data_IF_310171590499
#
_entry.id   IF_310171590499
#
_cell.length_a   1.000
_cell.length_b   1.000
_cell.length_c   1.000
_cell.angle_alpha   90.00
_cell.angle_beta   90.00
_cell.angle_gamma   90.00
#
_symmetry.space_group_name_H-M   'P 1'
#
loop_
_entity.id
_entity.type
_entity.pdbx_description
1 polymer ?
#
# COMPACT_ATOMS: atom_id res chain seq x y z
N UNK A 1 -25.91 4.51 53.08
CA UNK A 1 -24.55 4.10 53.63
C UNK A 1 -24.11 2.73 52.94
N UNK A 2 -23.00 3.46 51.99
CA UNK A 2 -22.58 2.36 50.79
C UNK A 2 -21.23 1.15 51.66
N UNK A 3 -21.97 -0.41 51.63
CA UNK A 3 -20.86 -1.18 52.47
C UNK A 3 -19.48 -1.35 51.49
N UNK A 4 -18.39 -0.89 52.15
CA UNK A 4 -16.93 -1.39 51.73
C UNK A 4 -16.60 -2.28 51.92
N UNK A 5 -16.63 -2.71 50.60
CA UNK A 5 -16.43 -4.36 50.16
C UNK A 5 -15.06 -4.21 50.54
N UNK A 6 -14.75 -5.91 50.87
CA UNK A 6 -13.38 -6.18 51.94
C UNK A 6 -12.45 -6.01 51.12
N UNK A 7 -11.09 -6.36 51.28
CA UNK A 7 -10.28 -6.35 50.90
C UNK A 7 -10.01 -7.18 49.56
N UNK A 8 -10.28 -8.52 49.29
CA UNK A 8 -10.89 -9.36 48.85
C UNK A 8 -11.50 -8.63 47.33
N UNK A 9 -12.60 -7.99 47.77
CA UNK A 9 -13.30 -7.71 46.85
C UNK A 9 -12.67 -6.42 45.71
N UNK A 10 -11.76 -5.81 46.79
CA UNK A 10 -11.08 -4.60 45.70
C UNK A 10 -9.34 -5.28 45.16
N UNK A 11 -9.50 -6.30 45.76
CA UNK A 11 -8.27 -7.29 44.79
C UNK A 11 -9.10 -7.54 43.18
N UNK A 12 -10.16 -8.53 43.64
CA UNK A 12 -10.57 -9.28 42.36
C UNK A 12 -11.46 -7.97 41.39
N UNK A 13 -11.95 -7.57 41.33
CA UNK A 13 -12.31 -6.01 41.24
C UNK A 13 -12.02 -5.02 40.64
N UNK A 14 -10.95 -4.50 41.38
CA UNK A 14 -10.31 -3.25 41.63
C UNK A 14 -11.04 -2.25 42.29
N UNK A 15 -10.48 -1.14 42.57
CA UNK A 15 -11.21 -0.12 43.29
C UNK A 15 -12.38 0.88 42.02
N UNK A 16 -13.49 0.56 42.73
CA UNK A 16 -14.03 1.52 41.60
C UNK A 16 -14.00 2.75 42.07
N UNK A 17 -13.38 3.45 40.22
CA UNK A 17 -13.06 4.97 40.38
C UNK A 17 -14.22 5.67 40.08
N UNK A 18 -14.18 7.20 40.54
CA UNK A 18 -15.57 7.84 40.41
C UNK A 18 -15.51 8.12 39.10
N UNK A 19 -16.82 8.11 38.23
CA UNK A 19 -17.01 8.72 36.89
C UNK A 19 -16.79 10.09 36.49
N UNK A 20 -15.87 10.95 36.93
CA UNK A 20 -15.24 11.97 37.18
C UNK A 20 -14.00 11.24 36.42
N UNK A 21 -13.18 10.51 37.10
CA UNK A 21 -12.01 10.07 36.99
C UNK A 21 -12.05 9.34 35.61
N UNK A 22 -13.29 8.67 35.15
CA UNK A 22 -13.52 7.47 34.23
C UNK A 22 -13.16 8.49 32.83
N UNK A 23 -14.12 9.59 33.24
CA UNK A 23 -14.29 10.88 32.37
C UNK A 23 -13.20 11.56 31.65
N UNK A 24 -12.33 11.90 32.63
CA UNK A 24 -10.73 13.01 32.95
C UNK A 24 -10.07 11.79 31.73
N UNK A 25 -10.00 10.28 31.97
CA UNK A 25 -9.11 9.27 31.47
C UNK A 25 -9.33 8.84 29.73
N UNK A 26 -10.60 9.79 29.29
CA UNK A 26 -11.13 9.22 28.07
C UNK A 26 -10.47 10.55 27.02
N UNK A 27 -9.98 10.11 25.79
CA UNK A 27 -9.09 11.08 25.10
C UNK A 27 -9.90 12.00 24.67
N UNK A 28 -9.24 13.05 24.99
CA UNK A 28 -10.38 14.74 24.30
C UNK A 28 -10.24 15.19 22.61
N UNK A 29 -9.14 14.62 22.41
CA UNK A 29 -8.24 14.62 21.12
C UNK A 29 -8.03 13.80 20.41
N UNK A 30 -8.02 13.78 18.81
CA UNK A 30 -8.33 12.85 17.93
C UNK A 30 -6.78 12.06 18.09
N UNK A 31 -5.92 12.85 18.36
CA UNK A 31 -4.48 13.06 18.47
C UNK A 31 -4.40 12.00 19.84
N UNK A 32 -4.87 11.96 20.67
CA UNK A 32 -4.87 11.69 22.24
C UNK A 32 -4.97 10.06 21.68
N UNK A 33 -6.44 10.27 21.37
CA UNK A 33 -6.75 8.59 20.69
C UNK A 33 -6.00 8.21 19.95
N UNK A 34 -5.57 8.68 19.29
CA UNK A 34 -4.21 7.43 18.34
C UNK A 34 -3.27 6.81 19.29
N UNK A 35 -2.69 7.70 19.96
CA UNK A 35 -1.39 7.28 20.74
C UNK A 35 -2.14 6.53 21.86
N UNK A 36 -3.37 6.76 22.45
CA UNK A 36 -4.07 5.34 23.64
C UNK A 36 -3.95 4.54 22.53
N UNK A 37 -4.76 3.90 21.60
CA UNK A 37 -4.69 3.28 20.76
C UNK A 37 -3.84 2.10 20.31
N UNK A 38 -2.33 3.52 20.40
CA UNK A 38 -1.24 3.18 19.52
C UNK A 38 -0.37 2.20 21.23
N UNK A 39 -0.61 2.71 22.01
CA UNK A 39 0.16 2.10 23.35
C UNK A 39 -0.72 1.10 23.82
N UNK A 40 -1.98 1.10 23.82
CA UNK A 40 -2.69 0.14 24.72
C UNK A 40 -3.20 -1.13 23.99
N UNK A 41 -2.99 -0.95 22.55
CA UNK A 41 -3.60 -1.98 21.66
C UNK A 41 -2.13 -2.41 20.67
N UNK A 42 -0.84 -2.50 21.24
CA UNK A 42 0.23 -2.23 20.26
C UNK A 42 0.35 -3.80 19.58
N UNK A 43 0.31 -4.90 20.37
CA UNK A 43 0.18 -5.97 20.45
C UNK A 43 -0.71 -7.11 18.96
N UNK A 44 -1.87 -6.35 18.85
CA UNK A 44 -2.70 -6.07 18.49
C UNK A 44 -2.64 -5.81 16.79
N UNK A 45 -1.73 -4.35 17.04
CA UNK A 45 -1.40 -3.77 15.54
C UNK A 45 -0.52 -4.66 14.81
N UNK A 46 0.07 -4.81 15.46
CA UNK A 46 1.45 -6.07 15.18
C UNK A 46 0.75 -7.07 14.60
N UNK A 47 0.06 -7.82 14.99
CA UNK A 47 -0.77 -8.89 14.50
C UNK A 47 -1.56 -8.48 13.26
N UNK A 48 -1.75 -7.59 13.24
CA UNK A 48 -2.89 -6.97 11.74
C UNK A 48 -1.81 -6.50 10.34
N UNK A 49 -0.86 -5.89 11.09
CA UNK A 49 0.02 -5.67 10.26
C UNK A 49 1.20 -7.19 9.64
N UNK A 50 1.22 -8.14 10.25
CA UNK A 50 1.75 -9.60 9.91
C UNK A 50 0.99 -10.15 9.16
N UNK A 51 -0.51 -10.19 9.28
CA UNK A 51 -1.78 -10.73 8.82
C UNK A 51 -1.98 -10.01 6.94
N UNK A 52 -1.63 -8.30 7.06
CA UNK A 52 -1.68 -7.76 5.76
C UNK A 52 -0.15 -7.82 5.24
N UNK A 53 0.54 -8.34 5.72
CA UNK A 53 1.91 -8.36 5.02
C UNK A 53 1.67 -9.69 4.24
N UNK A 54 1.30 -10.60 4.35
CA UNK A 54 0.82 -12.61 4.01
C UNK A 54 0.53 -11.74 2.47
N UNK A 55 -0.59 -10.81 2.29
CA UNK A 55 -0.95 -10.58 1.06
C UNK A 55 -0.41 -9.34 0.34
N UNK A 56 0.50 -9.06 0.67
CA UNK A 56 1.39 -7.79 0.38
C UNK A 56 2.68 -8.45 -0.42
N UNK A 57 3.01 -9.97 -0.10
CA UNK A 57 4.25 -10.53 -0.78
C UNK A 57 3.97 -10.79 -2.35
N UNK A 58 3.36 -10.97 -2.83
CA UNK A 58 3.18 -11.07 -4.41
C UNK A 58 3.73 -9.19 -4.76
N UNK A 59 2.73 -8.57 -4.30
CA UNK A 59 3.38 -7.01 -4.64
C UNK A 59 4.77 -6.66 -4.45
N UNK A 60 5.31 -7.02 -2.83
CA UNK A 60 7.13 -7.22 -2.85
C UNK A 60 7.81 -7.92 -3.68
N UNK A 61 7.30 -8.67 -3.80
CA UNK A 61 7.95 -9.99 -5.01
C UNK A 61 8.02 -9.39 -6.62
N UNK A 62 6.88 -8.80 -7.04
CA UNK A 62 6.87 -7.95 -8.11
C UNK A 62 7.83 -6.91 -8.51
N UNK A 63 8.17 -6.36 -6.81
CA UNK A 63 8.81 -5.53 -7.01
C UNK A 63 10.06 -5.42 -6.88
N UNK A 64 10.50 -6.80 -6.43
CA UNK A 64 11.99 -6.92 -5.95
C UNK A 64 12.70 -7.97 -7.66
N UNK A 65 11.67 -8.39 -8.06
CA UNK A 65 11.41 -8.78 -9.64
C UNK A 65 12.16 -7.69 -10.71
N UNK A 66 11.34 -6.67 -10.89
CA UNK A 66 11.55 -5.30 -11.17
C UNK A 66 13.04 -4.99 -11.46
N UNK A 67 13.26 -4.77 -9.83
CA UNK A 67 14.68 -4.40 -9.18
C UNK A 67 15.77 -5.48 -10.19
N UNK A 68 15.80 -6.19 -9.57
CA UNK A 68 16.70 -7.14 -10.05
C UNK A 68 16.74 -7.55 -11.53
N UNK A 69 15.92 -7.43 -12.31
CA UNK A 69 16.03 -7.18 -13.52
C UNK A 69 16.42 -6.00 -14.59
N UNK A 70 16.08 -5.01 -13.67
CA UNK A 70 16.72 -3.53 -14.01
C UNK A 70 18.29 -3.68 -13.70
N UNK A 71 19.07 -4.64 -12.71
CA UNK A 71 20.15 -4.50 -12.38
C UNK A 71 21.07 -5.58 -12.89
N UNK A 72 20.57 -6.74 -13.83
CA UNK A 72 20.88 -8.29 -14.20
C UNK A 72 20.88 -7.64 -15.78
N UNK A 73 20.04 -6.80 -16.18
CA UNK A 73 19.24 -6.53 -17.55
C UNK A 73 20.86 -7.14 -18.72
N UNK A 74 21.78 -6.41 -18.59
CA UNK A 74 23.38 -6.46 -19.10
C UNK A 74 24.03 -7.59 -19.17
N UNK A 75 23.73 -8.39 -17.67
CA UNK A 75 24.15 -9.64 -17.40
C UNK A 75 23.64 -10.85 -17.63
N UNK A 76 22.18 -10.83 -17.85
CA UNK A 76 21.03 -12.04 -18.17
C UNK A 76 20.72 -12.03 -19.46
N UNK A 77 20.80 -10.45 -20.09
CA UNK A 77 20.56 -10.19 -21.79
C UNK A 77 21.39 -9.56 -22.02
N UNK A 78 22.96 -10.24 -22.18
CA UNK A 78 23.72 -9.71 -23.36
C UNK A 78 23.73 -9.44 -24.36
N UNK A 79 22.68 -10.11 -24.38
CA UNK A 79 22.43 -9.44 -26.48
C UNK A 79 21.10 -8.67 -26.26
N UNK A 80 21.34 -7.66 -27.06
CA UNK A 80 20.33 -6.15 -26.88
C UNK A 80 19.16 -6.84 -28.00
N UNK A 81 18.07 -6.17 -27.63
CA UNK A 81 16.93 -6.35 -28.09
C UNK A 81 16.92 -6.34 -29.80
N UNK A 82 16.92 -7.46 -30.85
CA UNK A 82 16.81 -7.23 -31.75
C UNK A 82 18.37 -7.02 -33.02
N UNK A 83 19.33 -7.41 -32.03
CA UNK A 83 20.77 -7.74 -32.70
C UNK A 83 21.45 -9.26 -32.70
N UNK A 84 20.96 -9.94 -33.37
CA UNK A 84 21.92 -11.63 -33.10
C UNK A 84 22.70 -11.85 -32.35
N UNK A 85 22.30 -12.99 -32.28
CA UNK A 85 23.84 -13.83 -30.99
C UNK A 85 25.05 -12.92 -31.44
N UNK A 86 25.53 -12.75 -29.89
CA UNK A 86 26.90 -12.28 -29.63
C UNK A 86 27.87 -10.99 -30.22
N UNK A 87 26.89 -10.17 -30.03
CA UNK A 87 27.36 -8.46 -29.88
C UNK A 87 27.42 -7.56 -28.71
N UNK A 88 28.54 -7.37 -27.85
CA UNK A 88 28.13 -6.55 -26.62
C UNK A 88 28.38 -5.04 -27.14
N UNK A 89 28.69 -4.63 -28.20
CA UNK A 89 28.74 -3.49 -29.03
C UNK A 89 27.89 -2.42 -29.00
N UNK A 90 27.03 -2.70 -28.11
CA UNK A 90 25.37 -1.48 -28.63
C UNK A 90 25.75 -1.01 -27.16
N UNK A 91 26.07 -1.57 -26.54
CA UNK A 91 25.52 -0.75 -24.99
C UNK A 91 25.33 0.48 -24.75
N UNK A 92 26.51 1.48 -25.43
CA UNK A 92 26.05 3.04 -25.15
C UNK A 92 25.60 3.84 -26.51
N UNK A 93 24.28 3.54 -27.06
CA UNK A 93 23.29 3.92 -27.51
C UNK A 93 22.93 5.04 -26.67
N UNK A 94 22.29 6.54 -27.31
CA UNK A 94 21.75 7.20 -26.32
C UNK A 94 20.49 6.39 -26.25
N UNK A 95 19.67 6.77 -25.16
CA UNK A 95 18.39 5.74 -24.33
C UNK A 95 18.38 4.20 -24.57
N UNK A 96 19.61 4.03 -24.58
CA UNK A 96 19.86 2.46 -24.10
C UNK A 96 19.30 1.75 -22.78
N UNK A 97 19.61 2.66 -21.44
CA UNK A 97 18.87 2.62 -20.45
C UNK A 97 17.33 2.58 -20.36
N UNK A 98 17.02 3.55 -21.03
CA UNK A 98 15.77 4.29 -20.53
C UNK A 98 15.07 3.16 -21.33
N UNK A 99 15.87 2.28 -22.72
CA UNK A 99 14.56 1.69 -23.12
C UNK A 99 15.15 0.31 -22.48
N UNK A 100 15.48 -0.25 -21.98
CA UNK A 100 15.54 -1.20 -20.50
C UNK A 100 14.66 -1.11 -19.70
N UNK A 101 14.26 0.16 -19.12
CA UNK A 101 13.69 0.55 -17.85
C UNK A 101 12.32 0.50 -18.87
N UNK A 102 11.74 0.75 -19.76
CA UNK A 102 10.54 1.07 -20.42
C UNK A 102 10.17 -0.60 -20.57
N UNK A 103 11.17 -1.56 -21.25
CA UNK A 103 10.75 -2.93 -21.15
C UNK A 103 10.34 -3.83 -20.14
N UNK A 104 11.45 -3.41 -18.86
CA UNK A 104 11.48 -3.84 -18.34
C UNK A 104 9.91 -3.44 -17.22
N UNK A 105 9.67 -2.42 -17.06
CA UNK A 105 7.95 -1.64 -16.79
C UNK A 105 7.07 -2.38 -17.55
N UNK A 106 7.03 -2.35 -18.50
CA UNK A 106 6.28 -2.79 -19.19
C UNK A 106 5.68 -4.39 -19.33
N UNK A 107 6.90 -5.17 -19.19
CA UNK A 107 6.92 -6.61 -18.83
C UNK A 107 6.68 -6.86 -17.66
N UNK A 108 7.24 -6.54 -16.29
CA UNK A 108 6.95 -6.66 -15.18
C UNK A 108 5.97 -6.11 -14.57
N UNK A 109 5.86 -5.13 -14.78
CA UNK A 109 4.71 -4.39 -14.18
C UNK A 109 2.85 -4.75 -15.11
N UNK A 110 3.23 -5.70 -15.85
CA UNK A 110 1.36 -6.09 -16.30
C UNK A 110 0.91 -6.72 -15.19
N UNK A 111 1.69 -7.50 -14.22
CA UNK A 111 1.17 -8.02 -12.82
C UNK A 111 0.92 -7.52 -12.31
N UNK A 112 1.03 -6.05 -12.15
CA UNK A 112 0.62 -5.33 -10.80
C UNK A 112 -0.47 -5.30 -10.26
N UNK A 113 -1.59 -5.29 -11.39
CA UNK A 113 -2.87 -5.22 -11.22
C UNK A 113 -3.13 -6.84 -10.06
N UNK A 114 -2.95 -7.91 -10.25
CA UNK A 114 -2.93 -9.10 -9.69
C UNK A 114 -2.42 -8.89 -8.27
N UNK A 115 -1.13 -8.55 -8.31
CA UNK A 115 -0.37 -8.54 -6.85
C UNK A 115 -1.36 -7.00 -5.91
N UNK A 116 -1.26 -5.89 -6.92
CA UNK A 116 -2.33 -5.45 -5.97
C UNK A 116 -4.06 -6.10 -5.60
N UNK A 117 -4.44 -6.55 -6.04
CA UNK A 117 -5.72 -7.27 -6.21
C UNK A 117 -5.61 -7.98 -4.72
N UNK A 118 -4.37 -8.78 -4.56
CA UNK A 118 -4.66 -9.35 -3.91
C UNK A 118 -4.05 -9.13 -2.49
N UNK A 119 -3.02 -7.91 -2.40
CA UNK A 119 -2.78 -7.01 -1.58
C UNK A 119 -4.09 -6.18 -0.69
N UNK A 120 -4.91 -5.22 -1.64
CA UNK A 120 -6.37 -5.12 -1.20
C UNK A 120 -7.16 -5.96 -0.46
N UNK A 121 -6.64 -7.37 -0.76
CA UNK A 121 -7.89 -8.18 0.21
C UNK A 121 -6.88 -8.26 1.56
N UNK A 122 -6.03 -8.12 1.62
CA UNK A 122 -5.37 -7.79 3.38
C UNK A 122 -5.48 -6.16 3.62
N UNK A 123 -6.15 -5.74 3.20
CA UNK A 123 -5.68 -4.33 3.23
C UNK A 123 -7.43 -4.42 3.90
N UNK A 124 -8.57 -4.80 3.01
CA UNK A 124 -9.44 -5.01 3.76
C UNK A 124 -9.91 -5.39 5.19
N UNK A 125 -9.18 -6.36 5.48
CA UNK A 125 -9.16 -7.20 6.95
C UNK A 125 -8.77 -6.54 7.58
N UNK A 126 -7.51 -5.54 7.46
CA UNK A 126 -6.91 -4.49 8.31
C UNK A 126 -7.38 -3.70 8.60
N UNK A 127 -7.53 -2.99 7.65
CA UNK A 127 -8.95 -1.88 8.23
C UNK A 127 -10.42 -1.86 8.75
N UNK A 128 -10.49 -2.81 8.23
CA UNK A 128 -12.35 -3.32 9.66
C UNK A 128 -11.70 -3.82 10.91
N UNK A 129 -10.55 -4.29 10.99
CA UNK A 129 -10.04 -4.56 12.09
C UNK A 129 -9.53 -3.02 13.03
N UNK A 130 -8.84 -2.32 12.24
CA UNK A 130 -8.60 -0.99 12.79
C UNK A 130 -9.62 0.03 12.80
N UNK A 131 -10.72 0.38 12.01
CA UNK A 131 -11.77 0.73 12.33
C UNK A 131 -12.45 0.16 13.71
N UNK A 132 -12.83 -1.17 14.25
CA UNK A 132 -13.04 -1.69 15.53
C UNK A 132 -12.24 -1.15 16.63
N UNK A 133 -11.31 -1.10 16.11
CA UNK A 133 -10.41 -0.05 17.18
C UNK A 133 -10.61 0.88 17.82
N UNK A 134 -11.02 1.54 16.89
CA UNK A 134 -11.21 3.28 16.76
C UNK A 134 -12.65 3.11 17.64
N UNK A 135 -13.30 2.17 17.56
CA UNK A 135 -15.03 2.32 17.67
C UNK A 135 -14.49 1.81 18.96
N UNK A 136 -13.92 0.88 19.80
CA UNK A 136 -13.50 0.63 21.18
C UNK A 136 -14.37 -0.85 21.89
N UNK A 137 -14.61 -1.13 20.09
CA UNK A 137 -15.44 -2.84 20.18
C UNK A 137 -14.33 -3.40 20.70
N UNK A 138 -15.23 -5.03 20.86
CA UNK A 138 -14.06 -6.29 21.65
C UNK A 138 -13.58 -7.30 19.98
N UNK A 139 -12.62 -6.95 20.24
CA UNK A 139 -11.97 -7.39 19.34
C UNK A 139 -11.28 -8.64 19.10
N UNK A 140 -11.40 -9.57 18.26
CA UNK A 140 -10.49 -10.67 17.84
C UNK A 140 -9.96 -10.49 16.49
N UNK A 141 -8.73 -9.97 16.75
CA UNK A 141 -7.75 -9.75 15.23
C UNK A 141 -7.90 -10.56 14.38
N UNK A 142 -8.01 -12.19 14.27
CA UNK A 142 -8.14 -12.95 13.54
C UNK A 142 -9.47 -13.11 12.77
N UNK A 143 -10.69 -13.36 13.52
CA UNK A 143 -11.65 -13.15 13.63
C UNK A 143 -12.40 -12.10 12.46
N UNK A 144 -12.08 -10.99 13.06
CA UNK A 144 -12.38 -9.30 12.73
C UNK A 144 -11.67 -9.05 11.34
N UNK A 145 -10.58 -9.93 11.05
CA UNK A 145 -9.87 -9.73 9.83
C UNK A 145 -10.04 -10.41 8.93
N UNK A 146 -11.06 -11.72 8.82
CA UNK A 146 -11.42 -12.64 8.16
C UNK A 146 -12.94 -12.06 7.51
N UNK A 147 -13.81 -11.38 8.46
CA UNK A 147 -15.24 -10.92 8.38
C UNK A 147 -14.82 -9.29 7.78
N UNK A 148 -13.62 -8.76 7.74
CA UNK A 148 -13.33 -7.23 7.24
C UNK A 148 -13.32 -7.74 5.69
N UNK A 149 -12.54 -8.81 5.52
CA UNK A 149 -12.51 -9.55 3.93
C UNK A 149 -13.59 -9.73 3.31
N UNK A 150 -14.60 -10.46 3.72
CA UNK A 150 -15.92 -10.69 3.45
C UNK A 150 -16.89 -9.47 3.02
N UNK A 151 -16.74 -8.78 4.02
CA UNK A 151 -17.32 -7.73 3.55
C UNK A 151 -16.89 -6.67 2.71
N UNK A 152 -15.83 -6.10 2.41
CA UNK A 152 -15.25 -5.46 2.14
C UNK A 152 -14.74 -5.79 0.48
N UNK A 153 -14.29 -6.69 0.39
CA UNK A 153 -14.27 -7.82 -0.51
C UNK A 153 -14.04 -6.54 -2.60
N UNK A 154 -15.15 -6.93 -2.77
CA UNK A 154 -15.56 -6.99 -4.04
C UNK A 154 -15.64 -4.97 -3.91
N UNK A 155 -15.54 -4.28 -3.25
CA UNK A 155 -15.35 -2.92 -3.74
C UNK A 155 -14.04 -2.41 -3.15
N UNK A 156 -12.78 -3.15 -2.32
CA UNK A 156 -11.41 -2.62 -2.42
C UNK A 156 -10.99 -3.51 -3.72
N UNK A 157 -10.99 -4.60 -3.86
CA UNK A 157 -10.64 -5.65 -4.98
C UNK A 157 -10.72 -4.28 -6.40
N UNK A 158 -11.98 -3.82 -6.55
CA UNK A 158 -12.49 -3.11 -7.97
C UNK A 158 -11.68 -1.52 -7.73
N UNK A 159 -11.31 -1.29 -6.89
CA UNK A 159 -11.09 0.15 -6.46
C UNK A 159 -9.43 -0.03 -6.74
N UNK A 160 -9.02 -1.34 -6.31
CA UNK A 160 -7.48 -1.89 -6.11
C UNK A 160 -7.34 -1.82 -8.02
N UNK A 161 -7.71 -2.85 -8.77
CA UNK A 161 -7.86 -2.92 -9.79
C UNK A 161 -7.62 -1.52 -10.91
N UNK A 162 -8.51 -0.76 -10.69
CA UNK A 162 -8.75 0.56 -11.55
C UNK A 162 -7.62 1.21 -10.91
N UNK A 163 -7.05 1.47 -9.79
CA UNK A 163 -5.74 2.24 -9.28
C UNK A 163 -4.59 1.36 -10.02
N UNK A 164 -4.14 0.32 -9.79
CA UNK A 164 -3.18 -0.10 -10.56
C UNK A 164 -3.10 -0.02 -11.65
N UNK A 165 -3.90 0.02 -12.54
CA UNK A 165 -4.12 -0.12 -13.68
C UNK A 165 -3.61 1.09 -14.31
N UNK A 166 -4.28 2.01 -13.36
CA UNK A 166 -4.00 4.10 -13.78
C UNK A 166 -2.50 3.94 -13.78
N UNK A 167 -1.60 3.67 -12.15
CA UNK A 167 -0.41 3.68 -11.39
C UNK A 167 0.66 2.71 -12.46
N UNK A 168 0.50 1.66 -13.66
CA UNK A 168 0.35 0.94 -14.75
C UNK A 168 0.70 1.66 -15.96
N UNK A 169 -0.04 2.14 -16.11
CA UNK A 169 -0.08 3.26 -17.64
C UNK A 169 0.60 4.67 -17.45
N UNK A 170 0.79 5.17 -15.98
CA UNK A 170 1.64 6.04 -15.95
C UNK A 170 2.94 5.86 -15.42
N UNK A 171 3.31 4.75 -15.16
CA UNK A 171 4.94 4.16 -15.07
C UNK A 171 5.51 3.98 -16.61
N UNK A 172 4.50 3.06 -17.30
CA UNK A 172 4.87 2.72 -18.71
C UNK A 172 4.83 3.90 -18.93
N UNK A 173 4.02 5.10 -19.25
CA UNK A 173 3.54 6.79 -19.96
C UNK A 173 4.94 7.53 -19.66
N UNK A 174 5.40 7.32 -18.41
CA UNK A 174 6.94 8.40 -17.98
C UNK A 174 7.97 7.66 -18.47
N UNK A 175 8.09 6.28 -18.34
CA UNK A 175 9.31 5.59 -18.91
C UNK A 175 9.27 5.75 -20.41
N UNK A 176 8.42 5.39 -21.58
CA UNK A 176 8.43 5.88 -22.75
C UNK A 176 8.29 7.33 -22.99
N UNK A 177 8.07 8.72 -22.48
CA UNK A 177 8.82 9.92 -22.53
C UNK A 177 10.17 10.02 -21.96
N UNK A 178 10.68 9.07 -21.27
CA UNK A 178 12.03 9.43 -20.96
C UNK A 178 12.72 8.48 -21.95
N UNK A 179 12.59 7.59 -22.55
CA UNK A 179 13.00 7.05 -24.01
C UNK A 179 13.29 8.21 -24.77
N UNK A 180 12.23 8.59 -25.55
CA UNK A 180 11.85 9.34 -26.52
C UNK A 180 12.98 10.52 -26.08
N UNK A 181 12.69 11.57 -24.91
CA UNK A 181 14.06 12.04 -24.64
C UNK A 181 15.06 11.77 -24.85
N UNK A 182 15.53 10.72 -24.36
CA UNK A 182 16.81 10.35 -24.38
C UNK A 182 17.43 10.12 -25.96
N UNK A 183 16.84 9.53 -27.05
CA UNK A 183 17.14 9.11 -28.37
C UNK A 183 16.88 10.51 -29.08
N UNK A 184 16.15 11.76 -28.56
CA UNK A 184 16.15 12.83 -29.15
C UNK A 184 14.36 12.47 -30.44
N UNK A 185 13.59 11.66 -30.01
CA UNK A 185 12.39 11.77 -30.93
C UNK A 185 11.03 12.77 -30.83
N UNK A 186 11.38 13.71 -30.38
CA UNK A 186 10.34 14.50 -30.03
C UNK A 186 10.50 16.06 -29.87
N UNK A 187 9.76 17.02 -29.62
CA UNK A 187 9.65 18.60 -29.09
C UNK A 187 10.68 18.21 -27.50
N UNK A 188 11.60 18.13 -27.21
CA UNK A 188 11.74 18.15 -26.07
C UNK A 188 11.13 18.74 -24.81
N UNK A 189 10.52 20.12 -24.52
CA UNK A 189 10.10 20.63 -23.57
C UNK A 189 8.50 19.63 -23.29
N UNK A 190 7.80 19.72 -24.67
CA UNK A 190 6.64 18.70 -24.76
C UNK A 190 6.85 17.36 -23.80
N UNK A 191 7.85 16.62 -24.00
CA UNK A 191 8.11 15.38 -23.38
C UNK A 191 8.38 15.47 -21.74
N UNK A 192 9.51 17.21 -21.34
CA UNK A 192 9.94 17.43 -19.90
C UNK A 192 8.41 17.53 -19.39
N UNK A 193 7.13 18.48 -20.22
CA UNK A 193 6.22 18.78 -19.52
C UNK A 193 4.76 17.75 -19.63
N UNK A 194 5.21 16.51 -20.09
CA UNK A 194 4.19 15.32 -20.10
C UNK A 194 4.75 14.44 -18.96
N UNK A 195 6.11 14.66 -18.58
CA UNK A 195 6.55 13.76 -17.65
C UNK A 195 6.12 14.91 -15.80
N UNK A 196 5.71 15.67 -16.22
CA UNK A 196 5.52 16.36 -15.14
C UNK A 196 4.03 16.10 -14.93
N UNK A 197 3.24 16.41 -15.58
CA UNK A 197 2.00 16.15 -15.85
C UNK A 197 1.82 14.34 -15.47
N UNK A 198 2.22 13.73 -16.09
CA UNK A 198 2.35 12.28 -15.46
C UNK A 198 2.12 12.27 -13.94
N UNK A 199 3.71 12.76 -13.30
CA UNK A 199 3.92 12.76 -11.70
C UNK A 199 2.38 13.64 -10.87
N UNK A 200 2.18 14.44 -11.90
CA UNK A 200 1.02 15.39 -10.39
C UNK A 200 -0.25 14.51 -10.80
N UNK A 201 -0.31 13.84 -11.98
CA UNK A 201 -1.14 12.80 -12.08
C UNK A 201 -1.89 12.07 -11.27
N UNK A 202 -0.46 11.07 -10.96
CA UNK A 202 0.26 9.83 -10.77
C UNK A 202 -0.47 9.96 -8.84
N UNK A 203 0.25 11.26 -8.87
CA UNK A 203 -0.04 11.53 -6.94
C UNK A 203 -1.27 11.71 -6.57
N UNK A 204 -2.12 12.81 -7.68
CA UNK A 204 -3.68 12.91 -7.52
C UNK A 204 -4.31 11.23 -7.43
N UNK A 205 -4.39 10.90 -8.29
CA UNK A 205 -4.49 9.46 -8.50
C UNK A 205 -4.38 8.53 -6.71
N UNK A 206 -2.96 8.27 -6.65
CA UNK A 206 -2.96 8.28 -5.29
C UNK A 206 -3.36 8.48 -4.20
N UNK A 207 -3.95 9.72 -4.26
CA UNK A 207 -4.51 10.59 -3.09
C UNK A 207 -5.95 10.23 -2.81
N UNK A 208 -6.68 9.87 -4.28
CA UNK A 208 -7.98 9.50 -4.49
C UNK A 208 -8.01 8.05 -4.12
N UNK A 209 -6.74 7.27 -4.17
CA UNK A 209 -7.05 5.99 -4.06
C UNK A 209 -7.19 5.77 -2.48
N UNK A 210 -6.08 6.47 -1.72
CA UNK A 210 -6.44 6.52 -0.44
C UNK A 210 -7.57 6.82 0.26
N UNK A 211 -8.28 8.18 -0.40
CA UNK A 211 -9.86 8.57 0.44
C UNK A 211 -10.76 7.40 0.17
N UNK A 212 -10.68 6.40 -1.68
CA UNK A 212 -11.64 5.96 -1.32
C UNK A 212 -11.44 4.46 -0.51
N UNK A 213 -10.39 4.10 -0.28
CA UNK A 213 -10.13 3.12 1.03
C UNK A 213 -10.50 3.38 2.31
N UNK A 214 -10.60 4.88 2.56
CA UNK A 214 -10.87 5.00 3.94
C UNK A 214 -12.49 5.29 4.16
N UNK A 215 -13.09 5.45 2.68
CA UNK A 215 -14.13 5.58 3.06
C UNK A 215 -15.71 4.46 2.86
N UNK A 216 -14.78 3.66 2.02
CA UNK A 216 -15.24 2.17 1.67
C UNK A 216 -15.48 0.98 2.88
N UNK A 217 -14.56 1.33 4.19
CA UNK A 217 -14.22 0.78 4.89
C UNK A 217 -15.42 1.86 6.13
N UNK A 218 -15.28 3.10 6.21
CA UNK A 218 -16.34 3.65 7.00
C UNK A 218 -17.68 3.79 7.01
N UNK A 219 -18.05 3.74 6.12
CA UNK A 219 -19.55 4.15 5.92
C UNK A 219 -20.53 2.80 5.39
N UNK A 220 -20.15 1.55 6.25
CA UNK A 220 -20.73 0.77 5.66
C UNK A 220 -21.78 0.18 6.73
#
# INVERSE_FOLDING_TARGET
>A
MAKKGGLINRLIMGSEKSEGYARSTLPSNRWELFWDIVKGRFGKLVIINLLTLLFFIPLIALLVIRYVSLLNYGILCPFSQGFGVGYQGVSSFAGYYESITLNVNVYVLLFLPIAVAIAMVGISGGAYVIRNMVWTEGIFVANDFWKGIRQNFWQLLGCGALYSVLIYLDVVSYSMAGQLLAVGGGTRWVLIVSRAVILIASAFITIMFMHSISMSVTYK
#
